data_IF_144342887171
#
_entry.id   IF_144342887171
#
_cell.length_a   1.000
_cell.length_b   1.000
_cell.length_c   1.000
_cell.angle_alpha   90.00
_cell.angle_beta   90.00
_cell.angle_gamma   90.00
#
_symmetry.space_group_name_H-M   'P 1'
#
loop_
_entity.id
_entity.type
_entity.pdbx_description
1 polymer ?
#
# COMPACT_ATOMS: atom_id res chain seq x y z
N UNK A 1 -20.64 -35.72 -12.54
CA UNK A 1 -21.12 -34.27 -12.07
C UNK A 1 -19.98 -33.66 -12.80
N UNK A 2 -20.28 -32.93 -13.60
CA UNK A 2 -19.22 -32.18 -14.81
C UNK A 2 -18.92 -31.19 -14.08
N UNK A 3 -17.54 -30.59 -13.48
CA UNK A 3 -16.40 -30.00 -12.71
C UNK A 3 -16.54 -28.97 -14.15
N UNK A 4 -17.61 -27.79 -14.02
CA UNK A 4 -17.28 -26.34 -14.81
C UNK A 4 -15.84 -25.61 -14.25
N UNK A 5 -14.88 -26.35 -15.41
CA UNK A 5 -13.95 -25.12 -14.85
C UNK A 5 -14.04 -23.64 -15.18
N UNK A 6 -13.93 -23.24 -14.50
CA UNK A 6 -14.02 -21.25 -14.61
C UNK A 6 -12.49 -21.30 -15.14
N UNK A 7 -12.45 -20.65 -16.16
CA UNK A 7 -10.73 -19.96 -16.53
C UNK A 7 -10.76 -18.36 -15.95
N UNK A 8 -10.55 -17.96 -15.35
CA UNK A 8 -10.65 -16.93 -15.15
C UNK A 8 -9.13 -15.93 -15.96
N UNK A 9 -9.56 -14.97 -16.34
CA UNK A 9 -8.09 -14.59 -17.20
C UNK A 9 -7.75 -13.34 -16.78
N UNK A 10 -6.25 -13.56 -16.17
CA UNK A 10 -5.37 -13.01 -14.88
C UNK A 10 -5.97 -11.16 -15.77
N UNK A 11 -5.94 -10.94 -17.00
CA UNK A 11 -5.61 -9.72 -17.73
C UNK A 11 -7.35 -8.93 -16.98
N UNK A 12 -8.41 -9.76 -17.02
CA UNK A 12 -9.73 -9.07 -16.45
C UNK A 12 -9.81 -8.89 -15.39
N UNK A 13 -9.38 -10.19 -14.37
CA UNK A 13 -9.01 -9.84 -12.72
C UNK A 13 -8.22 -8.37 -12.64
N UNK A 14 -7.01 -8.34 -13.29
CA UNK A 14 -6.27 -7.23 -12.95
C UNK A 14 -7.02 -5.77 -13.04
N UNK A 15 -7.63 -5.41 -14.22
CA UNK A 15 -8.66 -4.55 -14.96
C UNK A 15 -9.34 -4.07 -13.77
N UNK A 16 -10.45 -5.14 -13.36
CA UNK A 16 -11.27 -4.83 -11.98
C UNK A 16 -10.78 -4.51 -10.91
N UNK A 17 -9.75 -5.18 -10.58
CA UNK A 17 -9.00 -4.89 -9.41
C UNK A 17 -8.59 -3.22 -9.33
N UNK A 18 -7.77 -3.44 -10.11
CA UNK A 18 -7.10 -2.07 -10.72
C UNK A 18 -8.56 -1.07 -11.00
N UNK A 19 -9.28 -0.72 -11.94
CA UNK A 19 -10.63 -0.04 -11.59
C UNK A 19 -11.16 0.41 -10.04
N UNK A 20 -11.12 -0.38 -9.39
CA UNK A 20 -11.69 -0.79 -7.64
C UNK A 20 -10.79 0.17 -6.85
N UNK A 21 -9.49 0.35 -7.24
CA UNK A 21 -7.91 0.73 -6.45
C UNK A 21 -7.96 2.02 -6.89
N UNK A 22 -8.48 2.09 -8.64
CA UNK A 22 -8.25 3.51 -9.27
C UNK A 22 -8.16 4.65 -8.27
N UNK A 23 -9.27 5.30 -7.45
CA UNK A 23 -9.67 6.48 -6.67
C UNK A 23 -8.27 6.34 -5.67
N UNK A 24 -7.29 5.95 -5.80
CA UNK A 24 -6.56 5.73 -4.46
C UNK A 24 -5.36 6.15 -4.79
N UNK A 25 -5.18 5.14 -6.03
CA UNK A 25 -3.77 5.69 -6.81
C UNK A 25 -3.57 6.80 -7.15
N UNK A 26 -2.40 7.22 -6.65
CA UNK A 26 -1.75 8.64 -7.04
C UNK A 26 -0.65 8.54 -8.05
N UNK A 27 -0.10 9.30 -8.93
CA UNK A 27 1.00 8.58 -10.05
C UNK A 27 2.05 8.77 -9.19
N UNK A 28 3.28 7.91 -9.31
CA UNK A 28 4.66 7.84 -8.19
C UNK A 28 5.58 7.91 -9.13
N UNK A 29 6.41 8.35 -8.86
CA UNK A 29 8.27 9.16 -9.04
C UNK A 29 8.84 7.59 -9.36
N UNK A 30 8.37 6.86 -8.05
CA UNK A 30 9.18 5.22 -7.94
C UNK A 30 8.90 4.13 -9.07
N UNK A 31 7.10 4.45 -9.50
CA UNK A 31 6.51 3.50 -10.74
C UNK A 31 7.05 4.49 -12.10
N UNK A 32 7.14 3.36 -13.44
CA UNK A 32 7.03 3.63 -14.61
C UNK A 32 5.96 4.78 -14.64
N UNK A 33 6.05 5.94 -15.31
CA UNK A 33 5.23 7.22 -15.84
C UNK A 33 4.78 6.70 -17.14
N UNK A 34 5.24 6.08 -17.68
CA UNK A 34 4.18 5.75 -19.13
C UNK A 34 3.43 4.32 -19.13
N UNK A 35 3.56 3.83 -17.49
CA UNK A 35 1.98 2.68 -17.40
C UNK A 35 0.60 3.19 -16.68
N UNK A 36 0.71 4.47 -16.13
CA UNK A 36 0.00 5.24 -15.41
C UNK A 36 0.08 5.09 -13.78
N UNK A 37 -0.87 5.30 -12.71
CA UNK A 37 -1.07 5.36 -11.59
C UNK A 37 -0.77 3.89 -11.10
N UNK A 38 -1.29 2.61 -11.57
CA UNK A 38 -1.30 1.22 -11.33
C UNK A 38 -0.41 0.65 -12.05
N UNK A 39 0.55 -0.16 -11.90
CA UNK A 39 1.44 -1.12 -12.52
C UNK A 39 0.73 -2.51 -12.17
N UNK A 40 0.65 -3.45 -13.38
CA UNK A 40 0.31 -4.46 -13.07
C UNK A 40 1.03 -5.01 -13.77
N UNK A 41 1.42 -6.77 -13.24
CA UNK A 41 2.14 -7.60 -13.42
C UNK A 41 1.76 -8.96 -13.02
N UNK A 42 2.07 -9.96 -14.07
CA UNK A 42 1.60 -11.04 -13.51
C UNK A 42 2.92 -12.00 -13.18
N UNK A 43 2.50 -12.82 -12.07
CA UNK A 43 3.42 -13.37 -10.96
C UNK A 43 2.89 -14.88 -10.42
N UNK A 44 3.73 -15.69 -10.21
CA UNK A 44 3.61 -17.09 -9.58
C UNK A 44 4.15 -16.75 -7.97
N UNK A 45 3.34 -17.06 -7.13
CA UNK A 45 3.31 -17.24 -5.78
C UNK A 45 3.73 -18.45 -5.54
N UNK A 46 5.03 -19.20 -4.68
CA UNK A 46 5.34 -20.21 -4.34
C UNK A 46 5.06 -20.60 -3.03
N UNK A 47 3.68 -21.16 -2.80
CA UNK A 47 4.13 -21.32 -1.27
C UNK A 47 3.87 -22.91 -0.49
N UNK A 48 4.55 -23.23 0.33
CA UNK A 48 4.91 -24.62 0.45
C UNK A 48 4.87 -25.79 -1.00
N UNK A 49 5.72 -25.21 -1.34
CA UNK A 49 5.85 -25.83 -2.94
C UNK A 49 5.23 -26.22 -4.05
N UNK A 50 3.73 -25.04 -3.57
CA UNK A 50 2.29 -25.19 -4.44
C UNK A 50 2.59 -23.85 -5.16
N UNK A 51 2.62 -23.45 -6.54
CA UNK A 51 2.40 -22.71 -7.32
C UNK A 51 1.32 -21.77 -7.44
N UNK A 52 1.12 -20.55 -6.96
CA UNK A 52 -0.50 -19.78 -7.34
C UNK A 52 -0.04 -18.90 -8.30
N UNK A 53 -0.68 -18.72 -9.40
CA UNK A 53 -0.65 -17.96 -10.49
C UNK A 53 -1.18 -16.41 -9.63
N UNK A 54 -0.88 -15.27 -9.78
CA UNK A 54 -1.07 -14.25 -8.91
C UNK A 54 -1.14 -13.00 -10.46
N UNK A 55 -1.58 -11.95 -10.41
CA UNK A 55 -1.85 -10.33 -10.58
C UNK A 55 -1.33 -9.64 -9.58
N UNK A 56 -0.08 -9.11 -9.93
CA UNK A 56 0.36 -8.34 -9.03
C UNK A 56 0.17 -6.63 -9.29
N UNK A 57 -0.53 -6.32 -8.23
CA UNK A 57 -0.67 -4.74 -8.47
C UNK A 57 0.44 -3.69 -7.81
N UNK A 58 0.80 -2.56 -8.22
CA UNK A 58 1.75 -1.98 -7.63
C UNK A 58 1.27 -0.27 -8.02
N UNK A 59 0.77 0.47 -6.41
CA UNK A 59 0.80 2.12 -6.93
C UNK A 59 1.11 2.60 -5.76
N UNK A 60 1.06 3.89 -5.58
CA UNK A 60 1.51 4.79 -4.37
C UNK A 60 0.33 5.76 -3.84
N UNK A 61 -0.11 6.07 -2.50
CA UNK A 61 -1.66 6.62 -2.09
C UNK A 61 -0.89 8.23 -1.98
N UNK A 62 -2.14 8.52 -2.22
CA UNK A 62 -2.17 10.22 -1.79
C UNK A 62 -1.30 10.86 -0.45
N UNK A 63 -2.02 9.75 0.35
CA UNK A 63 -0.93 9.73 2.11
C UNK A 63 0.44 9.28 1.85
N UNK A 64 1.37 8.84 0.60
CA UNK A 64 2.80 9.04 0.03
C UNK A 64 2.96 7.63 1.16
N UNK A 65 2.17 6.56 0.74
CA UNK A 65 1.84 4.87 0.85
C UNK A 65 2.37 4.37 -0.21
N UNK A 66 3.35 3.63 -0.41
CA UNK A 66 3.34 2.48 -1.32
C UNK A 66 2.94 1.18 -1.00
N UNK A 67 1.87 1.24 -2.23
CA UNK A 67 1.18 -0.77 -2.25
C UNK A 67 1.33 -1.46 -2.73
N UNK A 68 1.52 -2.91 -2.67
CA UNK A 68 2.13 -4.19 -3.35
C UNK A 68 1.14 -4.72 -3.07
N UNK A 69 0.36 -4.99 -4.29
CA UNK A 69 -0.98 -6.20 -3.40
C UNK A 69 -0.53 -7.40 -4.89
N UNK A 70 -1.12 -8.38 -4.18
CA UNK A 70 -0.57 -10.09 -4.70
C UNK A 70 -2.06 -10.61 -4.88
N UNK A 71 -2.66 -10.72 -5.95
CA UNK A 71 -3.79 -11.19 -6.45
C UNK A 71 -3.96 -12.83 -7.07
N UNK A 72 -4.60 -13.65 -5.72
CA UNK A 72 -4.70 -14.84 -6.08
C UNK A 72 -5.35 -15.16 -6.95
N UNK A 73 -5.51 -15.60 -8.04
CA UNK A 73 -6.32 -15.92 -9.01
C UNK A 73 -7.51 -17.45 -8.82
N UNK A 74 -6.80 -18.15 -8.21
CA UNK A 74 -7.39 -19.09 -7.64
C UNK A 74 -8.75 -18.84 -6.28
N UNK A 75 -8.14 -17.88 -5.60
CA UNK A 75 -8.96 -17.63 -4.51
C UNK A 75 -9.98 -16.54 -5.21
N UNK A 76 -9.62 -15.79 -6.03
CA UNK A 76 -10.67 -14.59 -6.27
C UNK A 76 -11.60 -15.02 -6.77
N UNK A 77 -11.03 -16.25 -7.95
CA UNK A 77 -11.78 -16.79 -8.61
C UNK A 77 -13.51 -17.34 -7.50
N UNK A 78 -12.71 -18.29 -6.75
CA UNK A 78 -13.53 -18.64 -5.83
C UNK A 78 -14.99 -17.56 -5.30
N UNK A 79 -14.39 -16.58 -4.65
CA UNK A 79 -15.45 -15.69 -4.30
C UNK A 79 -14.98 -14.13 -4.52
N UNK A 80 -14.93 -13.79 -5.42
CA UNK A 80 -14.55 -12.39 -6.16
C UNK A 80 -15.39 -10.84 -4.93
N UNK A 81 -16.08 -11.24 -4.29
CA UNK A 81 -16.68 -10.18 -3.62
C UNK A 81 -16.53 -10.07 -2.28
N UNK A 82 -16.27 -11.39 -1.60
CA UNK A 82 -15.68 -11.34 -0.42
C UNK A 82 -14.27 -11.17 -0.48
N UNK A 83 -13.27 -11.56 -1.60
CA UNK A 83 -11.78 -11.36 -1.63
C UNK A 83 -11.24 -9.94 -1.78
N UNK A 84 -12.43 -8.75 -2.56
CA UNK A 84 -12.49 -7.60 -2.60
C UNK A 84 -12.74 -6.89 -1.79
N UNK A 85 -13.53 -7.35 -0.71
CA UNK A 85 -13.95 -6.83 0.81
C UNK A 85 -12.76 -6.39 1.77
N UNK A 86 -12.61 -7.73 1.72
CA UNK A 86 -11.79 -8.30 2.93
C UNK A 86 -9.92 -7.62 2.39
N UNK A 87 -9.79 -7.42 1.18
CA UNK A 87 -8.67 -6.86 0.37
C UNK A 87 -8.68 -5.33 0.83
N UNK A 88 -9.82 -4.44 0.42
CA UNK A 88 -10.02 -3.12 0.79
C UNK A 88 -10.14 -3.18 2.40
N UNK A 89 -10.48 -3.83 2.97
CA UNK A 89 -11.00 -3.51 4.70
C UNK A 89 -9.14 -3.53 5.15
N UNK A 90 -8.49 -4.43 4.79
CA UNK A 90 -7.03 -4.45 5.11
C UNK A 90 -6.07 -3.64 4.45
N UNK A 91 -6.40 -3.22 3.88
CA UNK A 91 -5.45 -1.99 2.98
C UNK A 91 -6.07 -0.69 4.00
N UNK A 92 -7.07 -0.54 3.75
CA UNK A 92 -7.64 0.15 4.84
C UNK A 92 -7.13 0.49 6.57
N UNK A 93 -7.15 -0.69 6.78
CA UNK A 93 -6.56 -1.30 8.09
C UNK A 93 -5.11 -0.56 8.19
N UNK A 94 -4.44 -1.00 6.87
CA UNK A 94 -2.79 -0.71 6.88
C UNK A 94 -2.78 0.73 6.88
N UNK A 95 -3.60 1.92 5.80
CA UNK A 95 -3.64 2.98 5.65
C UNK A 95 -3.35 3.99 7.36
N UNK A 96 -4.41 3.42 7.71
CA UNK A 96 -4.91 4.37 9.06
C UNK A 96 -4.25 3.52 10.26
N UNK A 97 -3.40 2.46 10.05
CA UNK A 97 -2.06 2.25 11.07
C UNK A 97 -0.44 3.08 10.36
N UNK A 98 -0.76 3.07 9.71
CA UNK A 98 0.56 4.08 8.86
C UNK A 98 -0.03 5.45 9.55
N UNK A 99 -0.87 6.05 9.23
CA UNK A 99 -1.50 7.62 9.52
C UNK A 99 -0.77 7.87 10.99
N UNK A 100 -1.03 6.75 11.87
CA UNK A 100 -1.13 6.92 13.49
C UNK A 100 0.66 6.84 13.77
N UNK A 101 1.19 6.22 13.21
CA UNK A 101 2.80 6.14 13.21
C UNK A 101 3.25 7.06 12.74
N UNK A 102 2.93 7.88 11.88
CA UNK A 102 3.38 9.23 11.22
C UNK A 102 3.23 10.12 12.45
N UNK A 103 1.78 10.36 12.33
CA UNK A 103 1.03 11.29 13.95
C UNK A 103 2.45 11.29 14.67
N UNK A 104 2.39 10.35 15.62
CA UNK A 104 3.30 10.01 16.58
C UNK A 104 4.45 10.40 16.67
N UNK A 105 5.05 9.73 15.35
CA UNK A 105 6.63 10.73 15.22
C UNK A 105 6.57 12.32 14.83
N UNK A 106 5.73 12.37 14.39
CA UNK A 106 5.54 14.04 14.46
C UNK A 106 5.84 14.80 15.67
N UNK A 107 5.07 14.00 16.48
CA UNK A 107 4.47 14.82 18.07
C UNK A 107 6.28 14.27 18.73
N UNK A 108 6.88 13.29 18.76
CA UNK A 108 8.00 13.13 19.05
C UNK A 108 8.95 14.30 18.83
N UNK A 109 9.14 14.61 17.17
CA UNK A 109 9.79 15.32 16.44
C UNK A 109 9.57 16.62 17.18
N UNK A 110 8.36 17.49 17.55
CA UNK A 110 8.20 18.13 18.20
C UNK A 110 8.48 18.65 19.42
N UNK A 111 8.13 17.60 20.39
CA UNK A 111 8.84 17.65 21.75
C UNK A 111 9.98 17.56 21.78
N UNK A 112 11.08 16.92 20.72
CA UNK A 112 12.20 17.07 20.91
C UNK A 112 12.63 18.73 20.49
N UNK A 113 11.99 19.27 19.24
CA UNK A 113 12.22 20.46 19.24
C UNK A 113 11.90 21.78 19.97
N UNK A 114 10.90 21.24 20.84
CA UNK A 114 10.44 22.16 21.79
C UNK A 114 11.77 22.29 23.01
N UNK A 115 12.12 20.89 23.64
CA UNK A 115 13.30 20.54 24.37
C UNK A 115 14.64 21.18 24.22
N UNK A 116 14.99 21.79 22.61
CA UNK A 116 16.06 21.96 22.19
C UNK A 116 16.21 23.23 21.98
N UNK A 117 15.11 23.55 21.50
CA UNK A 117 14.83 25.33 21.84
C UNK A 117 14.60 25.73 23.26
N UNK A 118 14.26 24.98 24.12
CA UNK A 118 14.14 25.49 25.60
C UNK A 118 15.89 25.75 25.75
N UNK A 119 16.83 24.40 25.72
CA UNK A 119 18.00 24.15 26.13
C UNK A 119 18.88 25.56 25.53
N UNK A 120 18.56 25.94 24.34
CA UNK A 120 19.21 27.10 23.75
C UNK A 120 18.36 28.31 23.87
N UNK A 121 17.84 28.55 24.70
CA UNK A 121 17.02 29.87 25.06
C UNK A 121 18.00 29.71 26.40
N UNK A 122 17.84 28.76 27.03
CA UNK A 122 18.83 28.99 28.92
C UNK A 122 20.22 28.98 28.75
N UNK A 123 20.21 29.87 27.95
CA UNK A 123 21.93 30.10 27.55
C UNK A 123 22.05 31.71 28.23
N UNK A 124 21.86 32.04 29.30
CA UNK A 124 22.40 33.58 29.18
C UNK A 124 23.89 33.48 29.53
N UNK A 125 24.84 34.55 28.95
CA UNK A 125 26.28 34.21 29.50
C UNK A 125 27.15 33.17 28.20
N UNK A 126 27.26 34.11 27.11
CA UNK A 126 28.85 34.29 26.41
C UNK A 126 29.05 35.71 25.91
N UNK A 127 29.48 36.65 26.85
CA UNK A 127 30.57 37.22 26.83
C UNK A 127 30.52 38.50 26.50
N UNK A 128 29.97 39.47 26.80
CA UNK A 128 31.08 40.57 26.72
C UNK A 128 31.93 41.22 27.88
N UNK A 129 32.97 41.04 27.54
CA UNK A 129 34.15 41.73 29.01
C UNK A 129 34.03 43.44 28.59
#
# INVERSE_FOLDING_TARGET
MSTTTITVNAAQVAAFVAGKLAPLAVPSPRLRPDIGAIQIDRGIIVEHYEEHPTVRLQFDTAAGMGVELNVRLAEFAADPATYMRDLLENLQGIQHAAQLRRAGRQTEIEAMHEHITLLRGADPMRGSR
#
